data_IF_661057363666
#
_entry.id   IF_661057363666
#
_cell.length_a   1.000
_cell.length_b   1.000
_cell.length_c   1.000
_cell.angle_alpha   90.00
_cell.angle_beta   90.00
_cell.angle_gamma   90.00
#
_symmetry.space_group_name_H-M   'P 1'
#
loop_
_entity.id
_entity.type
_entity.pdbx_description
1 polymer ?
#
# COMPACT_ATOMS: atom_id res chain seq x y z
N UNK A 1 45.35 11.53 -40.49
CA UNK A 1 44.61 11.54 -39.06
C UNK A 1 43.60 11.67 -38.95
N UNK A 2 43.16 10.67 -38.97
CA UNK A 2 40.96 11.23 -38.63
C UNK A 2 41.23 10.11 -37.35
N UNK A 3 40.55 10.84 -36.16
CA UNK A 3 39.65 11.16 -35.06
C UNK A 3 38.81 10.71 -35.13
N UNK A 4 37.91 9.35 -34.79
CA UNK A 4 36.64 9.01 -34.95
C UNK A 4 36.38 9.06 -33.33
N UNK A 5 35.13 9.89 -33.53
CA UNK A 5 33.97 10.53 -32.03
C UNK A 5 33.61 8.95 -31.67
N UNK A 6 33.80 8.04 -31.07
CA UNK A 6 32.95 7.16 -30.66
C UNK A 6 31.79 7.89 -29.73
N UNK A 7 30.15 7.78 -30.22
CA UNK A 7 29.03 8.46 -29.56
C UNK A 7 28.90 7.06 -28.51
N UNK A 8 28.88 6.99 -27.25
CA UNK A 8 28.63 5.99 -26.55
C UNK A 8 27.08 6.59 -25.94
N UNK A 9 26.00 5.61 -26.60
CA UNK A 9 24.59 5.77 -26.09
C UNK A 9 24.72 4.61 -24.76
N UNK A 10 24.44 5.48 -23.52
CA UNK A 10 24.01 4.80 -22.65
C UNK A 10 22.79 4.86 -22.66
N UNK A 11 22.11 3.78 -22.70
CA UNK A 11 20.86 3.08 -22.99
C UNK A 11 20.38 2.61 -21.37
N UNK A 12 19.58 4.09 -20.94
CA UNK A 12 18.70 4.06 -19.79
C UNK A 12 17.23 3.11 -19.94
N UNK A 13 17.73 1.85 -19.26
CA UNK A 13 16.52 0.77 -19.37
C UNK A 13 15.72 0.94 -17.86
N UNK A 14 14.73 1.91 -18.23
CA UNK A 14 13.53 1.92 -17.07
C UNK A 14 12.51 0.71 -16.75
N UNK A 15 13.02 -0.09 -15.58
CA UNK A 15 12.47 -1.46 -15.29
C UNK A 15 11.17 -0.97 -15.45
N UNK A 16 10.40 -1.47 -16.19
CA UNK A 16 8.79 -1.36 -16.73
C UNK A 16 7.89 -2.10 -15.76
N UNK A 17 8.43 -2.84 -14.93
CA UNK A 17 7.86 -3.50 -13.78
C UNK A 17 6.99 -2.75 -12.77
N UNK A 18 7.94 -1.40 -12.39
CA UNK A 18 7.23 -0.61 -11.35
C UNK A 18 6.26 0.17 -11.75
N UNK A 19 5.87 0.58 -13.15
CA UNK A 19 5.45 1.32 -14.01
C UNK A 19 3.65 1.04 -13.92
N UNK A 20 4.08 -0.69 -14.01
CA UNK A 20 2.40 -1.59 -14.08
C UNK A 20 2.14 -1.54 -13.02
N UNK A 21 2.57 -2.00 -11.43
CA UNK A 21 1.84 -1.94 -10.29
C UNK A 21 1.15 -0.61 -9.86
N UNK A 22 1.88 0.48 -10.50
CA UNK A 22 1.06 2.05 -10.41
C UNK A 22 -0.12 2.66 -11.24
N UNK A 23 -0.08 1.84 -12.51
CA UNK A 23 -1.48 1.98 -13.33
C UNK A 23 -2.27 1.46 -12.70
N UNK A 24 -2.74 -0.05 -12.08
CA UNK A 24 -3.98 0.00 -11.57
C UNK A 24 -4.64 0.69 -11.20
N UNK A 25 -5.79 0.79 -11.95
CA UNK A 25 -7.13 1.82 -11.65
C UNK A 25 -7.42 1.64 -10.25
N UNK A 26 -7.43 0.77 -9.91
CA UNK A 26 -8.23 -0.21 -8.42
C UNK A 26 -7.59 0.46 -7.61
N UNK A 27 -6.02 -0.28 -7.52
CA UNK A 27 -4.97 0.42 -6.98
C UNK A 27 -4.92 2.29 -6.56
N UNK A 28 -5.24 2.99 -7.40
CA UNK A 28 -5.05 4.09 -7.26
C UNK A 28 -6.72 4.64 -6.56
N UNK A 29 -7.91 3.78 -7.12
CA UNK A 29 -9.05 4.32 -6.65
C UNK A 29 -8.56 4.08 -4.91
N UNK A 30 -8.34 2.84 -4.56
CA UNK A 30 -7.79 1.99 -3.70
C UNK A 30 -6.87 3.26 -2.26
N UNK A 31 -6.04 3.65 -2.69
CA UNK A 31 -4.81 4.91 -2.11
C UNK A 31 -6.10 6.03 -1.73
N UNK A 32 -6.94 6.63 -3.05
CA UNK A 32 -7.54 7.81 -2.63
C UNK A 32 -8.56 7.77 -1.47
N UNK A 33 -9.30 6.46 -1.78
CA UNK A 33 -10.69 6.36 -0.73
C UNK A 33 -9.42 5.92 0.43
N UNK A 34 -8.56 5.44 0.68
CA UNK A 34 -7.81 5.02 2.08
C UNK A 34 -7.48 6.71 2.51
N UNK A 35 -7.02 7.07 1.54
CA UNK A 35 -6.55 8.75 2.49
C UNK A 35 -7.72 9.50 2.87
N UNK A 36 -9.11 9.56 2.04
CA UNK A 36 -10.00 10.19 2.76
C UNK A 36 -10.67 9.76 4.24
N UNK A 37 -10.93 8.01 4.17
CA UNK A 37 -11.56 7.79 5.03
C UNK A 37 -10.46 6.87 6.31
N UNK A 38 -9.45 6.38 6.04
CA UNK A 38 -8.42 6.01 6.71
C UNK A 38 -7.53 6.82 7.25
N UNK A 39 -6.91 7.76 6.62
CA UNK A 39 -5.28 8.20 6.81
C UNK A 39 -5.64 9.25 8.05
N UNK A 40 -6.55 9.55 8.47
CA UNK A 40 -6.60 10.63 9.52
C UNK A 40 -6.74 10.01 10.69
N UNK A 41 -6.29 8.68 11.01
CA UNK A 41 -5.77 7.67 11.95
C UNK A 41 -5.16 6.38 11.57
N UNK A 42 -5.17 6.22 10.30
CA UNK A 42 -3.68 5.24 10.13
C UNK A 42 -2.61 5.65 9.09
N UNK A 43 -2.55 6.89 8.91
CA UNK A 43 -1.54 7.79 7.87
C UNK A 43 -0.42 7.91 8.81
N UNK A 44 0.81 8.22 7.61
CA UNK A 44 2.22 8.58 8.42
C UNK A 44 2.05 9.47 9.17
N UNK A 45 3.10 9.65 10.42
CA UNK A 45 3.87 10.67 10.81
C UNK A 45 3.02 10.63 12.15
N UNK A 46 3.11 12.11 13.10
CA UNK A 46 2.64 12.10 14.16
C UNK A 46 1.58 12.37 14.49
N UNK A 47 0.42 12.16 15.29
CA UNK A 47 -1.01 12.35 15.18
C UNK A 47 -2.21 11.48 15.12
N UNK A 48 -1.65 10.62 14.28
CA UNK A 48 -2.24 9.63 13.67
C UNK A 48 -2.77 8.23 15.04
N UNK A 49 -3.66 8.30 15.48
CA UNK A 49 -4.35 7.34 16.70
C UNK A 49 -4.14 5.99 16.15
N UNK A 50 -4.81 5.57 15.29
CA UNK A 50 -4.65 4.08 14.76
C UNK A 50 -2.93 3.90 14.33
N UNK A 51 -2.17 4.29 13.77
CA UNK A 51 -0.86 4.19 14.22
C UNK A 51 -0.02 4.12 15.14
N UNK A 52 -0.46 4.82 16.14
CA UNK A 52 0.22 4.99 17.13
C UNK A 52 -0.29 3.72 17.92
N UNK A 53 -1.59 3.48 18.17
CA UNK A 53 -2.01 2.22 18.72
C UNK A 53 -1.58 0.95 17.91
N UNK A 54 -1.40 0.63 17.24
CA UNK A 54 -0.71 -0.43 16.06
C UNK A 54 0.28 -0.55 16.60
N UNK A 55 1.09 0.22 16.76
CA UNK A 55 2.75 0.32 16.47
C UNK A 55 2.91 0.12 18.47
N UNK A 56 2.24 0.24 19.25
CA UNK A 56 1.88 0.04 20.52
C UNK A 56 1.67 -1.57 20.91
N UNK A 57 0.72 -2.56 20.00
CA UNK A 57 0.30 -3.33 20.06
C UNK A 57 1.02 -3.90 19.72
N UNK A 58 2.00 -3.80 18.99
CA UNK A 58 2.91 -5.19 17.82
C UNK A 58 3.94 -4.84 18.26
N UNK A 59 4.59 -3.30 19.09
CA UNK A 59 5.60 -3.26 19.58
C UNK A 59 7.64 -3.63 18.79
N UNK A 60 6.89 -3.12 17.63
CA UNK A 60 7.82 -3.55 16.61
C UNK A 60 8.30 -4.69 16.08
N UNK A 61 7.39 -5.75 16.51
CA UNK A 61 7.28 -6.49 15.58
C UNK A 61 6.50 -6.55 14.11
N UNK A 62 5.86 -5.93 14.28
CA UNK A 62 5.22 -5.18 13.09
C UNK A 62 4.84 -4.33 12.84
N UNK A 63 5.10 -3.13 11.16
CA UNK A 63 4.65 -1.35 11.37
C UNK A 63 3.45 -1.34 11.65
N UNK A 64 3.04 -0.12 12.79
CA UNK A 64 2.11 0.92 13.14
C UNK A 64 1.24 0.77 11.63
N UNK A 65 2.25 1.31 10.81
CA UNK A 65 1.72 2.55 9.60
C UNK A 65 0.97 0.92 8.71
N UNK A 66 0.16 1.04 8.35
CA UNK A 66 -0.83 0.22 7.53
C UNK A 66 0.12 -0.03 6.14
N UNK A 67 0.00 1.20 5.49
CA UNK A 67 0.45 1.00 3.75
C UNK A 67 2.19 0.02 4.24
N UNK A 68 2.84 -0.32 5.33
CA UNK A 68 4.44 -0.83 5.22
C UNK A 68 4.37 -2.78 5.81
N UNK A 69 2.75 -2.58 5.92
CA UNK A 69 2.66 -3.73 6.72
C UNK A 69 2.42 -5.37 5.01
N UNK A 70 3.14 -6.05 6.23
CA UNK A 70 3.21 -7.00 4.46
C UNK A 70 2.46 -8.50 5.23
N UNK A 71 1.08 -8.02 6.09
CA UNK A 71 0.68 -9.69 6.49
C UNK A 71 -0.88 -9.14 6.82
N UNK A 72 -1.10 -8.44 6.09
CA UNK A 72 -2.63 -8.10 5.83
C UNK A 72 -3.45 -8.67 4.75
N UNK A 73 -4.42 -9.22 4.94
CA UNK A 73 -4.97 -9.78 4.43
C UNK A 73 -6.24 -9.08 3.71
N UNK A 74 -6.97 -9.78 2.52
CA UNK A 74 -8.11 -9.31 1.61
C UNK A 74 -9.27 -9.31 3.11
N UNK A 75 -9.04 -10.66 3.43
CA UNK A 75 -10.61 -10.97 4.36
C UNK A 75 -10.55 -10.02 5.84
N UNK A 76 -8.84 -9.54 6.25
CA UNK A 76 -9.05 -9.13 7.38
C UNK A 76 -9.33 -7.50 7.30
N UNK A 77 -8.48 -7.07 5.94
CA UNK A 77 -9.21 -5.30 5.58
C UNK A 77 -10.30 -5.41 5.55
N UNK A 78 -11.13 -6.59 4.89
CA UNK A 78 -12.53 -6.63 5.03
C UNK A 78 -13.16 -6.87 6.49
N UNK A 79 -12.74 -7.56 7.39
CA UNK A 79 -13.49 -8.08 8.82
C UNK A 79 -13.14 -6.19 9.60
N UNK A 80 -11.92 -6.22 9.67
CA UNK A 80 -11.30 -4.82 10.23
C UNK A 80 -12.75 -3.73 9.85
N UNK A 81 -13.06 -3.57 8.77
CA UNK A 81 -13.76 -2.26 7.92
C UNK A 81 -15.43 -2.62 8.60
N UNK A 82 -15.78 -3.59 8.26
CA UNK A 82 -16.93 -4.25 7.97
C UNK A 82 -17.72 -4.65 9.84
N UNK A 83 -16.60 -4.63 10.84
CA UNK A 83 -17.15 -5.38 11.71
C UNK A 83 -16.57 -4.05 13.13
N UNK A 84 -15.52 -2.88 12.89
CA UNK A 84 -14.21 -2.42 13.34
C UNK A 84 -13.74 -3.46 14.48
N UNK A 85 -12.79 -2.63 14.91
CA UNK A 85 -11.49 -3.24 16.13
C UNK A 85 -11.18 -2.68 17.13
N UNK A 86 -11.15 -3.10 18.22
CA UNK A 86 -11.24 -2.29 19.53
C UNK A 86 -11.90 -1.02 19.36
N UNK A 87 -11.34 0.64 19.46
CA UNK A 87 -11.54 1.66 19.44
C UNK A 87 -11.83 1.94 17.84
N UNK A 88 -11.24 1.28 16.86
CA UNK A 88 -11.66 1.55 15.17
C UNK A 88 -13.27 1.11 15.12
N UNK A 89 -13.85 2.14 14.52
CA UNK A 89 -15.31 2.06 14.28
C UNK A 89 -15.69 1.16 13.23
N UNK A 90 -16.93 0.49 12.93
CA UNK A 90 -16.97 0.06 11.63
C UNK A 90 -17.76 0.96 10.67
N UNK A 91 -17.53 0.55 9.56
CA UNK A 91 -18.06 1.45 7.90
C UNK A 91 -19.14 0.53 7.80
N UNK A 92 -20.50 1.67 7.39
CA UNK A 92 -21.45 0.96 6.95
C UNK A 92 -21.09 1.45 5.06
N UNK A 93 -21.79 0.01 4.22
CA UNK A 93 -22.02 -0.01 2.49
C UNK A 93 -22.23 1.54 2.29
N UNK A 94 -22.96 2.32 2.95
CA UNK A 94 -23.36 3.57 2.63
C UNK A 94 -22.47 4.58 2.78
N UNK A 95 -21.21 4.30 3.61
CA UNK A 95 -19.77 5.08 3.67
C UNK A 95 -18.63 4.60 2.98
N UNK A 96 -18.65 3.40 3.16
CA UNK A 96 -17.37 2.86 1.74
C UNK A 96 -18.74 1.51 1.48
N UNK A 97 -18.59 1.95 0.16
CA UNK A 97 -19.10 0.72 -0.61
C UNK A 97 -18.54 -0.40 -0.85
N UNK A 98 -19.13 -1.40 -0.89
CA UNK A 98 -18.13 -3.10 -1.60
C UNK A 98 -17.27 -2.58 -2.63
N UNK A 99 -17.58 -1.92 -3.53
CA UNK A 99 -16.68 -1.84 -4.84
C UNK A 99 -15.09 -0.37 -4.08
N UNK A 100 -15.83 0.20 -3.10
CA UNK A 100 -14.67 1.33 -2.42
C UNK A 100 -13.41 -0.10 -1.72
N UNK A 101 -14.40 -0.75 -0.85
CA UNK A 101 -13.58 -1.46 0.19
C UNK A 101 -12.86 -2.88 -0.56
N UNK A 102 -13.20 -2.64 -1.97
CA UNK A 102 -12.36 -3.98 -2.80
C UNK A 102 -11.02 -2.90 -2.86
N UNK A 103 -11.14 -1.65 -3.55
CA UNK A 103 -10.30 -0.77 -4.19
C UNK A 103 -9.16 -0.51 -2.73
N UNK A 104 -9.79 0.15 -1.52
CA UNK A 104 -8.91 -0.13 -0.51
C UNK A 104 -8.09 -1.66 -0.20
N UNK A 105 -8.90 -2.74 -0.04
CA UNK A 105 -7.97 -3.76 -0.18
C UNK A 105 -7.06 -4.15 -1.11
N UNK A 106 -6.82 -4.47 -2.40
CA UNK A 106 -6.04 -4.11 -3.54
C UNK A 106 -4.85 -3.29 -2.77
N UNK A 107 -5.37 -1.99 -2.47
CA UNK A 107 -4.33 -0.87 -1.99
C UNK A 107 -3.06 -1.42 -1.15
N UNK A 108 -4.12 -1.63 -0.02
CA UNK A 108 -3.01 -2.30 1.49
C UNK A 108 -2.67 -3.62 1.27
N UNK A 109 -3.14 -4.38 0.36
CA UNK A 109 -2.40 -6.20 0.13
C UNK A 109 -1.48 -6.36 -0.80
N UNK A 110 -1.18 -4.84 -2.00
CA UNK A 110 -0.61 -4.45 -2.91
C UNK A 110 0.73 -5.18 -2.13
N UNK A 111 1.62 -6.07 -2.34
CA UNK A 111 3.06 -6.59 -2.26
C UNK A 111 3.82 -5.94 -3.49
N UNK A 112 4.75 -5.21 -3.13
CA UNK A 112 5.83 -4.79 -3.71
C UNK A 112 6.90 -6.00 -3.73
N UNK A 113 7.55 -6.36 -4.99
CA UNK A 113 7.97 -7.86 -4.81
C UNK A 113 9.30 -7.63 -3.77
N UNK A 114 9.47 -8.41 -3.18
CA UNK A 114 10.95 -8.46 -1.91
C UNK A 114 11.27 -9.24 -2.64
N UNK A 115 13.02 -8.97 -2.76
CA UNK A 115 14.17 -9.30 -2.65
C UNK A 115 14.52 -10.85 -3.16
N UNK A 116 13.14 -11.49 -2.55
CA UNK A 116 13.60 -12.94 -2.47
C UNK A 116 12.62 -13.30 -3.49
N UNK A 117 11.66 -12.73 -3.90
CA UNK A 117 10.33 -13.18 -4.96
C UNK A 117 11.46 -12.68 -6.46
N UNK A 118 12.25 -11.78 -6.48
CA UNK A 118 12.61 -11.38 -7.46
C UNK A 118 14.07 -12.61 -7.74
N UNK A 119 14.74 -13.48 -6.82
CA UNK A 119 15.72 -14.38 -6.66
C UNK A 119 15.23 -15.80 -6.83
N UNK A 120 14.00 -16.20 -7.24
CA UNK A 120 13.37 -17.06 -7.68
C UNK A 120 13.77 -17.94 -8.75
N UNK A 121 14.29 -18.73 -9.37
CA UNK A 121 14.29 -19.29 -10.63
C UNK A 121 12.82 -20.24 -11.13
#
# INVERSE_FOLDING_TARGET
MRRMLGLALAAFTLSASDALAQANPAVQKGDATFQYWCATCHGRGPGNPGTTALAAKYKGALPGILEDRQDLTPQGVRFAVRRGTSIMPFFRKTEISDADLDAITQYLTRRPPTRSDVQKP
#
